data_IF_738143062453
#
_entry.id   IF_738143062453
#
_cell.length_a   1.000
_cell.length_b   1.000
_cell.length_c   1.000
_cell.angle_alpha   90.00
_cell.angle_beta   90.00
_cell.angle_gamma   90.00
#
_symmetry.space_group_name_H-M   'P 1'
#
loop_
_entity.id
_entity.type
_entity.pdbx_description
1 polymer ?
#
# COMPACT_ATOMS: atom_id res chain seq x y z
N UNK A 1 -23.31 -43.36 -57.57
CA UNK A 1 -21.67 -43.35 -56.83
C UNK A 1 -21.70 -43.38 -55.62
N UNK A 2 -21.77 -44.43 -54.85
CA UNK A 2 -21.79 -45.16 -53.31
C UNK A 2 -21.75 -43.61 -52.38
N UNK A 3 -22.87 -43.90 -51.55
CA UNK A 3 -23.15 -43.49 -50.22
C UNK A 3 -22.23 -44.40 -49.70
N UNK A 4 -22.04 -43.88 -48.03
CA UNK A 4 -21.24 -44.38 -46.81
C UNK A 4 -22.17 -43.97 -45.95
N UNK A 5 -22.75 -45.71 -45.61
CA UNK A 5 -23.60 -46.01 -44.94
C UNK A 5 -23.69 -45.99 -42.86
N UNK A 6 -22.89 -45.01 -42.60
CA UNK A 6 -22.00 -44.96 -41.53
C UNK A 6 -22.62 -44.39 -40.16
N UNK A 7 -23.65 -43.15 -40.40
CA UNK A 7 -23.91 -42.14 -39.77
C UNK A 7 -25.73 -42.69 -39.20
N UNK A 8 -25.34 -43.44 -38.78
CA UNK A 8 -27.06 -43.45 -37.65
C UNK A 8 -26.71 -43.47 -35.93
N UNK A 9 -27.72 -42.69 -35.75
CA UNK A 9 -28.17 -42.47 -34.49
C UNK A 9 -27.59 -42.90 -33.27
N UNK A 10 -27.57 -41.94 -32.28
CA UNK A 10 -27.76 -42.24 -30.91
C UNK A 10 -27.93 -41.12 -30.21
N UNK A 11 -29.31 -40.18 -30.32
CA UNK A 11 -30.25 -40.02 -29.31
C UNK A 11 -30.35 -40.93 -28.14
N UNK A 12 -29.15 -40.24 -27.05
CA UNK A 12 -29.43 -40.80 -25.09
C UNK A 12 -30.20 -39.57 -24.88
N UNK A 13 -31.47 -40.18 -24.01
CA UNK A 13 -32.16 -38.90 -23.50
C UNK A 13 -31.85 -38.85 -22.05
N UNK A 14 -31.44 -37.43 -22.28
CA UNK A 14 -31.15 -36.65 -21.08
C UNK A 14 -32.30 -36.85 -20.07
N UNK A 15 -32.08 -37.76 -19.07
CA UNK A 15 -32.79 -37.77 -17.86
C UNK A 15 -32.31 -36.76 -17.09
N UNK A 16 -33.46 -35.59 -16.98
CA UNK A 16 -33.55 -34.52 -16.28
C UNK A 16 -33.51 -35.00 -14.40
N UNK A 17 -32.40 -35.31 -13.58
CA UNK A 17 -32.30 -35.22 -12.21
C UNK A 17 -32.59 -33.68 -11.51
N UNK A 18 -33.62 -33.76 -11.02
CA UNK A 18 -34.01 -32.82 -10.07
C UNK A 18 -33.16 -32.73 -8.96
N UNK A 19 -32.43 -31.12 -8.64
CA UNK A 19 -31.39 -31.60 -7.57
C UNK A 19 -32.50 -31.62 -6.05
N UNK A 20 -31.32 -32.54 -4.82
CA UNK A 20 -32.06 -32.87 -3.72
C UNK A 20 -32.16 -31.10 -3.28
N UNK A 21 -33.25 -31.09 -2.27
CA UNK A 21 -33.47 -30.07 -0.94
C UNK A 21 -32.20 -29.88 -0.15
N UNK A 22 -31.33 -28.31 -0.35
CA UNK A 22 -30.68 -27.82 0.72
C UNK A 22 -31.25 -28.47 2.08
N UNK A 23 -30.38 -28.41 3.09
CA UNK A 23 -30.65 -28.85 4.01
C UNK A 23 -30.93 -27.42 4.93
N UNK A 24 -31.72 -27.18 5.94
CA UNK A 24 -31.80 -25.73 6.54
C UNK A 24 -30.63 -25.73 7.25
N UNK A 25 -30.04 -24.21 6.91
CA UNK A 25 -29.18 -23.92 8.10
C UNK A 25 -29.13 -24.12 9.50
N UNK A 26 -27.97 -23.99 10.07
CA UNK A 26 -28.29 -24.49 11.65
C UNK A 26 -28.77 -23.38 12.52
N UNK A 27 -29.35 -23.73 13.81
CA UNK A 27 -30.20 -22.40 14.60
C UNK A 27 -28.50 -22.03 14.80
N UNK A 28 -28.76 -20.32 15.28
CA UNK A 28 -27.52 -19.47 15.83
C UNK A 28 -27.40 -20.02 17.28
N UNK A 29 -26.00 -19.92 17.86
CA UNK A 29 -25.70 -20.47 18.98
C UNK A 29 -26.34 -19.08 20.18
N UNK A 30 -26.96 -19.95 21.53
CA UNK A 30 -27.67 -19.04 22.32
C UNK A 30 -26.59 -17.53 22.85
N UNK A 31 -27.65 -16.79 22.67
CA UNK A 31 -26.83 -15.51 23.35
C UNK A 31 -26.29 -15.72 25.05
N UNK A 32 -25.19 -15.16 25.28
CA UNK A 32 -24.65 -15.30 26.79
C UNK A 32 -26.00 -14.68 27.90
N UNK A 33 -26.57 -15.11 28.45
CA UNK A 33 -27.09 -14.81 29.90
C UNK A 33 -26.28 -13.80 30.45
N UNK A 34 -26.78 -12.40 30.58
CA UNK A 34 -25.84 -11.04 31.31
C UNK A 34 -27.06 -11.69 33.20
N UNK A 35 -25.50 -12.06 33.62
CA UNK A 35 -25.78 -12.28 35.05
C UNK A 35 -24.74 -10.75 35.73
N UNK A 36 -25.53 -10.07 36.28
CA UNK A 36 -24.82 -9.03 36.71
C UNK A 36 -24.60 -9.17 38.18
N UNK A 37 -23.08 -9.29 38.02
CA UNK A 37 -21.93 -8.91 39.06
C UNK A 37 -21.37 -7.76 39.91
N UNK A 38 -21.14 -7.59 41.01
CA UNK A 38 -20.71 -6.23 41.49
C UNK A 38 -19.52 -5.54 40.96
N UNK A 39 -19.54 -4.52 41.00
CA UNK A 39 -18.29 -3.75 40.71
C UNK A 39 -17.23 -3.52 41.66
N UNK A 40 -16.11 -4.32 40.80
CA UNK A 40 -14.99 -3.53 41.67
C UNK A 40 -14.12 -2.89 40.63
N UNK A 41 -13.24 -1.38 40.94
CA UNK A 41 -12.87 -1.12 39.71
C UNK A 41 -11.62 -0.88 39.67
N UNK A 42 -11.55 -2.08 38.94
CA UNK A 42 -10.04 -2.29 38.36
C UNK A 42 -9.97 -1.28 36.85
N UNK A 43 -9.09 0.07 36.78
CA UNK A 43 -8.36 0.40 35.71
C UNK A 43 -7.98 -0.16 34.86
N UNK A 44 -9.32 -0.76 33.61
CA UNK A 44 -8.69 -1.42 32.42
C UNK A 44 -8.13 -0.06 31.40
N UNK A 45 -7.66 0.41 31.80
CA UNK A 45 -6.51 1.04 30.39
C UNK A 45 -6.51 0.42 29.62
N UNK A 46 -7.11 0.57 28.35
CA UNK A 46 -6.63 -0.17 26.90
C UNK A 46 -5.24 0.74 26.76
N UNK A 47 -4.33 -0.83 26.29
CA UNK A 47 -3.13 -0.37 25.54
C UNK A 47 -2.86 1.37 25.07
N UNK A 48 -2.39 2.23 25.68
CA UNK A 48 -1.87 3.25 24.93
C UNK A 48 -0.79 3.02 24.00
N UNK A 49 -1.51 2.93 22.81
CA UNK A 49 -0.46 2.72 21.19
C UNK A 49 0.45 4.49 21.49
N UNK A 50 1.56 3.65 21.64
CA UNK A 50 2.70 4.55 22.14
C UNK A 50 2.40 5.75 20.86
N UNK A 51 2.49 7.21 20.94
CA UNK A 51 1.83 8.40 20.33
C UNK A 51 3.68 8.40 19.42
N UNK A 52 3.58 8.28 18.17
CA UNK A 52 4.25 7.73 17.61
C UNK A 52 4.63 9.38 16.86
N UNK A 53 5.95 10.11 17.35
CA UNK A 53 6.13 11.64 17.11
C UNK A 53 6.81 11.85 15.34
N UNK A 54 6.25 12.13 14.55
CA UNK A 54 6.39 12.10 13.06
C UNK A 54 7.90 12.86 13.09
N UNK A 55 8.44 13.86 13.91
CA UNK A 55 9.42 14.64 13.82
C UNK A 55 11.16 13.41 14.21
N UNK A 56 10.69 12.29 15.05
CA UNK A 56 11.45 12.08 15.59
C UNK A 56 11.47 10.45 15.04
N UNK A 57 10.91 10.09 13.92
CA UNK A 57 9.89 8.74 13.09
C UNK A 57 10.94 9.10 12.16
N UNK A 58 11.38 7.91 10.98
CA UNK A 58 11.62 7.24 9.99
C UNK A 58 10.18 8.43 8.64
N UNK A 59 10.67 8.39 7.85
CA UNK A 59 9.86 9.29 6.48
C UNK A 59 10.20 8.28 5.67
N UNK A 60 8.65 7.90 4.86
CA UNK A 60 8.26 6.19 4.24
C UNK A 60 7.58 6.93 2.85
N UNK A 61 8.24 6.69 2.32
CA UNK A 61 7.98 6.53 0.76
C UNK A 61 6.65 5.49 0.07
N UNK A 62 5.47 5.15 -0.61
CA UNK A 62 4.87 4.01 -1.37
C UNK A 62 4.79 4.07 -2.41
N UNK A 63 5.14 3.40 -3.49
CA UNK A 63 4.88 3.28 -4.75
C UNK A 63 4.36 1.64 -5.39
N UNK A 64 3.48 2.20 -6.13
CA UNK A 64 2.99 1.01 -7.36
C UNK A 64 2.90 2.07 -8.68
N UNK A 65 2.78 0.85 -9.58
CA UNK A 65 2.67 1.77 -10.97
C UNK A 65 1.47 3.03 -11.44
N UNK A 66 0.09 3.37 -10.76
CA UNK A 66 -0.60 4.17 -11.00
C UNK A 66 -0.71 4.98 -10.04
N UNK A 67 -0.18 5.07 -8.57
CA UNK A 67 -0.72 5.70 -7.63
C UNK A 67 -1.81 5.86 -6.86
N UNK A 68 -2.57 4.38 -7.40
CA UNK A 68 -4.34 4.36 -6.88
C UNK A 68 -4.83 3.32 -6.20
N UNK A 69 -4.17 2.05 -6.13
CA UNK A 69 -4.72 1.10 -5.30
C UNK A 69 -3.73 0.71 -4.07
N UNK A 70 -2.16 0.11 -4.35
CA UNK A 70 -1.63 -0.86 -3.60
C UNK A 70 -0.53 0.38 -2.71
N UNK A 71 -0.34 1.06 -3.41
CA UNK A 71 0.54 2.41 -2.52
C UNK A 71 -0.53 3.15 -1.97
N UNK A 72 -1.63 3.19 -2.41
CA UNK A 72 -2.40 4.57 -1.51
C UNK A 72 -2.93 3.61 -0.34
N UNK A 73 -2.94 2.48 -0.34
CA UNK A 73 -3.71 2.17 0.84
C UNK A 73 -2.49 1.41 1.78
N UNK A 74 -1.23 1.37 1.14
CA UNK A 74 -0.10 1.50 2.41
C UNK A 74 0.26 2.85 2.75
N UNK A 75 0.04 3.95 1.95
CA UNK A 75 -0.05 5.31 2.72
C UNK A 75 -1.12 5.22 3.83
N UNK A 76 -2.32 5.09 3.20
CA UNK A 76 -3.12 4.90 4.57
C UNK A 76 -3.20 4.62 5.57
N UNK A 77 -2.26 3.25 5.52
CA UNK A 77 -2.35 2.64 6.90
C UNK A 77 -1.07 3.18 8.13
N UNK A 78 0.12 3.31 6.83
CA UNK A 78 1.23 4.19 7.14
C UNK A 78 0.54 5.54 8.13
N UNK A 79 -0.02 6.64 7.45
CA UNK A 79 -0.22 7.98 8.13
C UNK A 79 -1.42 7.30 9.01
N UNK A 80 -2.12 6.52 8.94
CA UNK A 80 -3.07 6.40 9.74
C UNK A 80 -2.71 6.16 11.49
N UNK A 81 -1.16 5.35 11.31
CA UNK A 81 -0.42 4.90 12.35
C UNK A 81 0.51 6.19 12.72
N UNK A 82 0.28 7.21 12.50
CA UNK A 82 1.16 8.28 13.01
C UNK A 82 2.55 8.63 12.27
N UNK A 83 2.86 7.77 11.16
CA UNK A 83 4.33 7.40 10.21
C UNK A 83 4.36 8.60 8.82
N UNK A 84 5.74 9.66 8.97
CA UNK A 84 5.35 10.29 7.74
C UNK A 84 5.31 9.02 6.54
N UNK A 85 4.40 10.12 5.75
CA UNK A 85 4.31 8.89 4.47
C UNK A 85 3.78 10.02 3.31
N UNK A 86 4.72 9.73 2.13
CA UNK A 86 4.12 9.99 0.81
C UNK A 86 4.13 8.96 -0.03
N UNK A 87 3.43 9.20 -1.11
CA UNK A 87 3.20 7.96 -2.18
C UNK A 87 2.89 8.59 -3.64
N UNK A 88 3.61 7.57 -4.31
CA UNK A 88 3.74 8.23 -5.74
C UNK A 88 3.21 6.71 -6.97
N UNK A 89 3.71 7.12 -8.37
CA UNK A 89 2.83 6.00 -8.92
C UNK A 89 5.02 6.01 -9.92
N UNK A 90 5.35 4.84 -10.67
CA UNK A 90 6.26 5.01 -11.85
C UNK A 90 5.89 5.07 -13.11
N UNK A 91 4.06 4.72 -13.29
CA UNK A 91 3.77 4.90 -14.84
C UNK A 91 3.93 5.97 -15.39
N UNK A 92 3.54 6.22 -16.79
CA UNK A 92 3.94 7.11 -17.66
C UNK A 92 2.60 7.62 -17.63
N UNK A 93 1.51 7.15 -16.94
CA UNK A 93 -0.12 7.54 -17.08
C UNK A 93 -0.51 6.74 -16.41
N UNK A 94 -1.69 6.89 -15.60
CA UNK A 94 -2.51 6.57 -14.30
C UNK A 94 -3.79 6.11 -15.67
N UNK A 95 -3.59 4.51 -15.16
CA UNK A 95 -4.37 3.62 -15.45
C UNK A 95 -5.58 2.58 -14.91
N UNK A 96 -6.76 3.04 -15.26
CA UNK A 96 -7.79 2.49 -14.25
C UNK A 96 -8.48 1.53 -15.33
N UNK A 97 -9.31 0.49 -14.87
CA UNK A 97 -10.01 -0.16 -15.70
C UNK A 97 -11.32 0.84 -16.34
N UNK A 98 -11.54 0.48 -17.40
CA UNK A 98 -12.77 1.10 -18.49
C UNK A 98 -13.93 -0.06 -18.38
N UNK A 99 -14.59 1.09 -19.37
CA UNK A 99 -15.95 0.11 -19.62
C UNK A 99 -15.72 -1.57 -19.85
N UNK A 100 -14.43 -1.71 -20.72
CA UNK A 100 -14.25 -3.03 -21.19
C UNK A 100 -12.57 -3.24 -20.95
N UNK A 101 -12.24 -4.00 -21.40
CA UNK A 101 -10.51 -4.59 -21.38
C UNK A 101 -9.91 -3.71 -22.09
N UNK A 102 -10.64 -3.45 -23.83
CA UNK A 102 -9.70 -2.71 -24.80
C UNK A 102 -9.95 -1.11 -24.26
N UNK A 103 -10.42 -0.35 -23.50
CA UNK A 103 -10.94 0.93 -23.31
C UNK A 103 -10.91 1.42 -22.10
N UNK A 104 -9.32 0.74 -21.48
CA UNK A 104 -9.01 1.33 -19.99
C UNK A 104 -9.32 3.54 -19.93
N UNK A 105 -9.78 3.87 -18.65
CA UNK A 105 -9.72 4.63 -18.08
C UNK A 105 -8.13 5.47 -18.03
N UNK A 106 -7.31 6.80 -18.59
CA UNK A 106 -6.57 7.09 -18.67
C UNK A 106 -6.04 8.49 -18.47
N UNK A 107 -5.46 8.82 -17.32
CA UNK A 107 -5.08 10.74 -16.75
C UNK A 107 -3.65 10.68 -16.54
N UNK A 108 -3.39 12.25 -16.42
CA UNK A 108 -2.17 12.75 -16.49
C UNK A 108 -1.78 12.34 -14.89
N UNK A 109 -0.43 12.13 -14.50
CA UNK A 109 0.13 12.38 -13.06
C UNK A 109 0.04 14.04 -12.62
N UNK A 110 0.15 14.53 -11.59
CA UNK A 110 0.59 15.27 -10.89
C UNK A 110 -0.56 17.27 -11.48
N UNK A 111 -1.55 16.76 -12.34
CA UNK A 111 -2.45 17.35 -12.74
C UNK A 111 -4.13 16.90 -12.84
N UNK A 112 -4.50 15.54 -12.86
CA UNK A 112 -5.47 14.87 -12.64
C UNK A 112 -5.57 14.52 -11.27
N UNK A 113 -7.01 15.42 -10.71
CA UNK A 113 -7.31 15.43 -9.38
C UNK A 113 -8.29 13.50 -8.68
N UNK A 114 -7.29 12.96 -7.94
CA UNK A 114 -8.59 12.08 -7.46
C UNK A 114 -10.58 12.42 -7.91
N UNK A 115 -10.48 13.51 -7.44
CA UNK A 115 -11.86 14.35 -7.31
C UNK A 115 -12.55 14.16 -8.63
N UNK A 116 -11.58 14.51 -9.64
CA UNK A 116 -11.98 15.06 -11.42
C UNK A 116 -12.19 13.37 -11.42
N UNK A 117 -11.02 12.54 -11.36
CA UNK A 117 -11.53 11.02 -11.94
C UNK A 117 -12.52 10.61 -11.16
N UNK A 118 -12.89 10.47 -10.00
CA UNK A 118 -14.25 10.31 -9.58
C UNK A 118 -15.36 10.43 -9.99
N UNK A 119 -15.61 11.85 -9.93
CA UNK A 119 -16.77 12.70 -10.78
C UNK A 119 -16.76 12.00 -11.97
N UNK A 120 -15.69 11.81 -13.15
CA UNK A 120 -15.61 11.39 -14.59
C UNK A 120 -15.99 9.70 -14.44
N UNK A 121 -16.47 8.96 -13.65
CA UNK A 121 -15.89 7.58 -13.29
C UNK A 121 -17.77 7.63 -12.99
N UNK A 122 -17.96 8.66 -11.80
CA UNK A 122 -18.98 8.72 -11.66
C UNK A 122 -20.18 8.59 -12.71
N UNK A 123 -20.07 10.06 -13.48
CA UNK A 123 -20.74 10.26 -14.23
C UNK A 123 -21.01 9.21 -15.46
N UNK A 124 -19.82 8.43 -16.29
CA UNK A 124 -19.69 7.18 -16.79
C UNK A 124 -20.28 6.24 -16.38
N UNK A 125 -20.17 5.92 -15.36
CA UNK A 125 -21.10 4.35 -15.40
C UNK A 125 -21.20 4.10 -13.88
N UNK A 126 -21.62 4.56 -12.96
CA UNK A 126 -21.74 4.36 -11.54
C UNK A 126 -21.85 3.20 -11.17
N UNK A 127 -22.57 2.60 -11.69
CA UNK A 127 -23.40 1.27 -11.20
C UNK A 127 -21.95 0.40 -11.23
N UNK A 128 -21.53 0.02 -12.45
CA UNK A 128 -19.76 -0.18 -12.65
C UNK A 128 -18.73 0.11 -12.33
N UNK A 129 -18.60 1.00 -11.49
CA UNK A 129 -17.41 1.43 -11.08
C UNK A 129 -17.61 1.73 -9.42
N UNK A 130 -18.68 1.03 -9.03
CA UNK A 130 -19.13 0.84 -7.65
C UNK A 130 -19.14 -0.37 -7.44
N UNK A 131 -19.66 -1.23 -8.72
CA UNK A 131 -19.14 -2.68 -8.35
C UNK A 131 -18.01 -3.53 -8.14
N UNK A 132 -17.43 -2.65 -9.24
CA UNK A 132 -15.96 -2.94 -9.21
C UNK A 132 -14.94 -2.33 -8.51
N UNK A 133 -15.40 -1.40 -7.13
CA UNK A 133 -14.49 -1.22 -6.04
C UNK A 133 -13.73 0.35 -6.66
N UNK A 134 -14.12 0.95 -8.02
CA UNK A 134 -13.41 1.76 -8.12
C UNK A 134 -13.47 3.02 -7.27
N UNK A 135 -14.67 3.35 -7.45
CA UNK A 135 -15.14 4.52 -6.50
C UNK A 135 -15.27 5.00 -5.35
N UNK A 136 -15.45 3.42 -4.73
CA UNK A 136 -14.79 3.60 -2.93
C UNK A 136 -13.13 3.59 -2.81
N UNK A 137 -12.00 2.72 -3.68
CA UNK A 137 -11.25 3.18 -3.79
C UNK A 137 -10.33 4.58 -4.13
N UNK A 138 -11.20 5.24 -5.06
CA UNK A 138 -11.20 6.67 -4.84
C UNK A 138 -11.39 7.92 -3.98
N UNK A 139 -12.71 7.27 -3.61
CA UNK A 139 -13.04 7.99 -1.97
C UNK A 139 -12.17 7.81 -1.04
N UNK A 140 -11.48 6.62 -1.21
CA UNK A 140 -10.60 6.59 -0.46
C UNK A 140 -8.72 7.47 -0.49
N UNK A 141 -8.84 7.77 -1.90
CA UNK A 141 -7.85 8.78 -1.94
C UNK A 141 -7.59 10.04 -2.22
N UNK A 142 -9.10 10.29 -2.08
CA UNK A 142 -9.33 12.02 -1.79
C UNK A 142 -9.34 12.55 -0.34
N UNK A 143 -9.37 11.10 0.62
CA UNK A 143 -9.35 11.78 2.08
C UNK A 143 -7.69 11.22 2.56
N UNK A 144 -6.91 11.41 1.61
CA UNK A 144 -5.78 11.17 1.82
C UNK A 144 -4.64 12.43 0.61
N UNK A 145 -4.56 12.59 -0.26
CA UNK A 145 -3.92 13.60 -1.10
C UNK A 145 -4.86 14.15 -2.41
N UNK A 146 -4.53 15.18 -2.58
CA UNK A 146 -5.27 15.77 -3.76
C UNK A 146 -5.31 14.76 -5.08
N UNK A 147 -4.42 14.57 -5.77
CA UNK A 147 -3.83 13.48 -6.99
C UNK A 147 -2.73 12.74 -7.02
N UNK A 148 -2.59 11.83 -7.97
CA UNK A 148 -2.20 10.63 -8.34
C UNK A 148 -0.77 11.63 -8.27
N UNK A 149 0.39 12.00 -8.02
CA UNK A 149 1.77 11.94 -8.41
C UNK A 149 3.00 10.67 -8.98
N UNK A 150 4.23 11.48 -9.59
CA UNK A 150 4.76 10.43 -10.43
C UNK A 150 6.22 10.19 -9.89
N UNK A 151 6.60 9.39 -9.40
CA UNK A 151 8.05 9.45 -8.78
C UNK A 151 9.13 9.93 -9.98
N UNK A 152 9.16 9.86 -11.00
CA UNK A 152 10.21 10.09 -11.79
C UNK A 152 10.31 11.95 -11.09
N UNK A 153 8.90 12.41 -11.17
CA UNK A 153 8.91 13.46 -11.20
C UNK A 153 9.78 14.91 -9.91
N UNK A 154 8.90 13.72 -9.28
CA UNK A 154 9.57 14.21 -7.41
C UNK A 154 11.28 14.16 -7.40
N UNK A 155 11.51 15.76 -6.68
CA UNK A 155 13.24 15.68 -6.75
C UNK A 155 13.68 15.51 -5.26
N UNK A 156 13.74 14.75 -4.87
CA UNK A 156 14.60 14.45 -3.47
C UNK A 156 15.11 15.98 -3.24
N UNK A 157 15.10 16.32 -1.63
CA UNK A 157 15.54 17.67 -1.18
C UNK A 157 14.82 18.97 -1.33
N UNK A 158 13.92 18.75 -2.38
CA UNK A 158 13.18 20.15 -2.23
C UNK A 158 12.06 20.18 -1.56
N UNK A 159 11.67 20.90 -0.62
CA UNK A 159 10.57 21.33 -0.25
C UNK A 159 9.27 20.42 -0.52
N UNK A 160 8.19 19.97 -0.28
CA UNK A 160 7.14 19.88 -0.42
C UNK A 160 6.41 21.49 -0.98
N UNK A 161 5.44 21.02 -1.59
CA UNK A 161 4.39 22.60 -2.15
C UNK A 161 3.42 22.41 -1.33
N UNK A 162 2.99 23.51 -1.13
CA UNK A 162 1.76 23.88 -0.19
C UNK A 162 0.51 23.20 -0.72
N UNK A 163 0.28 22.51 -1.71
CA UNK A 163 -0.95 22.46 -1.93
C UNK A 163 -1.04 20.25 -1.24
N UNK A 164 0.15 19.98 -0.70
CA UNK A 164 0.69 18.58 -0.06
C UNK A 164 0.66 18.96 1.15
N UNK A 165 0.96 20.23 2.00
CA UNK A 165 1.01 20.01 3.63
C UNK A 165 -0.04 19.71 4.23
N UNK A 166 -1.74 19.36 3.42
CA UNK A 166 -2.43 18.71 3.96
C UNK A 166 -2.79 17.58 3.61
N UNK A 167 -1.75 17.08 2.88
CA UNK A 167 -2.16 15.70 2.56
C UNK A 167 -2.11 14.82 3.88
N UNK A 168 -2.56 13.36 4.14
CA UNK A 168 -2.26 12.95 4.96
C UNK A 168 -0.85 12.13 5.40
N UNK A 169 -0.62 12.00 6.48
CA UNK A 169 1.28 11.72 6.67
C UNK A 169 2.06 12.10 6.06
N UNK A 170 1.59 13.92 6.06
CA UNK A 170 2.56 15.00 5.28
C UNK A 170 3.58 15.56 6.49
N UNK A 171 3.37 15.36 7.67
CA UNK A 171 3.80 15.99 9.08
C UNK A 171 5.10 15.38 8.91
N UNK A 172 6.29 15.90 9.15
CA UNK A 172 7.70 14.78 9.35
C UNK A 172 8.30 15.04 7.30
N UNK A 173 7.88 15.49 6.19
CA UNK A 173 7.80 15.24 5.39
C UNK A 173 8.44 16.45 4.50
N UNK A 174 8.18 17.54 5.49
CA UNK A 174 8.30 18.74 4.88
C UNK A 174 10.16 19.19 3.86
N UNK A 175 10.72 18.83 4.35
CA UNK A 175 12.09 18.66 3.42
C UNK A 175 12.13 18.10 2.24
N UNK A 176 11.05 16.88 1.64
CA UNK A 176 10.95 16.66 0.39
C UNK A 176 12.15 15.27 0.40
N UNK A 177 12.08 14.59 1.59
CA UNK A 177 13.35 13.56 1.95
C UNK A 177 12.61 12.33 2.60
N UNK A 178 12.78 11.28 2.48
CA UNK A 178 12.26 10.06 2.93
C UNK A 178 13.67 9.13 3.33
N UNK A 179 13.53 8.28 4.10
CA UNK A 179 14.22 7.40 4.60
C UNK A 179 14.10 6.04 4.44
N UNK A 180 13.33 5.75 4.13
CA UNK A 180 12.39 4.34 3.10
C UNK A 180 11.38 4.32 2.09
N UNK A 181 11.69 3.55 1.14
CA UNK A 181 10.84 3.41 -0.22
C UNK A 181 10.43 2.13 -0.11
N UNK A 182 9.00 1.94 -0.46
CA UNK A 182 8.49 0.61 -0.41
C UNK A 182 7.86 0.82 -1.69
N UNK A 183 7.93 -0.10 -2.53
CA UNK A 183 7.39 -0.85 -3.90
C UNK A 183 6.74 -1.86 -3.45
N UNK A 184 4.93 -1.82 -4.52
CA UNK A 184 4.67 -2.89 -4.33
C UNK A 184 4.21 -4.13 -5.87
N UNK A 185 5.37 -3.70 -6.03
CA UNK A 185 5.85 -5.08 -7.50
C UNK A 185 7.33 -4.72 -7.87
N UNK A 186 7.83 -5.42 -8.69
CA UNK A 186 9.07 -5.33 -9.00
C UNK A 186 9.30 -4.73 -9.90
N UNK A 187 8.68 -4.59 -10.96
CA UNK A 187 9.13 -3.53 -12.00
C UNK A 187 8.91 -2.28 -11.02
N UNK A 188 8.02 -1.74 -10.48
CA UNK A 188 8.17 -0.29 -9.62
C UNK A 188 9.28 -0.12 -8.70
N UNK A 189 10.07 -1.66 -8.06
CA UNK A 189 11.42 -1.52 -7.60
C UNK A 189 12.00 -1.50 -8.60
N UNK A 190 12.52 -1.50 -10.12
CA UNK A 190 13.78 -1.91 -10.64
C UNK A 190 13.16 0.29 -11.21
N UNK A 191 12.19 0.83 -11.58
CA UNK A 191 12.05 1.76 -11.78
C UNK A 191 12.27 3.05 -11.00
N UNK A 192 12.28 2.92 -9.56
CA UNK A 192 12.83 3.79 -8.58
C UNK A 192 13.96 3.53 -8.36
N UNK A 193 14.85 2.47 -8.39
CA UNK A 193 16.36 1.99 -8.27
C UNK A 193 17.06 2.94 -9.50
N UNK A 194 16.26 2.98 -10.63
CA UNK A 194 17.15 3.19 -12.24
C UNK A 194 16.73 5.00 -11.94
N UNK A 195 15.62 5.51 -11.79
CA UNK A 195 15.56 6.77 -11.08
C UNK A 195 15.95 7.62 -10.28
N UNK A 196 16.97 6.73 -9.08
CA UNK A 196 17.58 7.03 -8.09
C UNK A 196 19.13 7.07 -9.10
N UNK A 197 19.31 6.28 -9.26
CA UNK A 197 20.61 5.95 -9.73
C UNK A 197 21.00 7.22 -11.00
N UNK A 198 20.10 7.39 -11.80
CA UNK A 198 19.94 8.32 -13.13
C UNK A 198 20.27 10.08 -12.45
N UNK A 199 19.77 10.49 -11.13
CA UNK A 199 19.55 11.42 -10.59
C UNK A 199 20.94 11.51 -9.47
N UNK A 200 21.85 10.64 -9.42
CA UNK A 200 23.02 10.70 -9.57
C UNK A 200 23.63 10.90 -7.82
N UNK A 201 22.53 10.48 -6.92
CA UNK A 201 23.14 11.12 -5.55
C UNK A 201 23.32 11.82 -4.92
N UNK A 202 23.01 13.17 -5.33
CA UNK A 202 23.47 14.46 -5.24
C UNK A 202 23.56 14.96 -3.89
N UNK A 203 22.76 14.34 -2.93
CA UNK A 203 22.39 14.94 -1.35
C UNK A 203 23.92 14.09 -0.74
N UNK A 204 23.70 12.59 -1.45
CA UNK A 204 24.83 11.88 -0.91
C UNK A 204 24.58 11.33 0.23
N UNK A 205 22.79 10.88 0.58
CA UNK A 205 22.12 10.30 1.59
C UNK A 205 21.67 8.78 1.14
N UNK A 206 21.95 7.74 2.13
CA UNK A 206 21.16 6.47 1.92
C UNK A 206 19.93 6.24 1.70
N UNK A 207 19.17 5.66 1.23
CA UNK A 207 17.44 5.65 1.10
C UNK A 207 17.26 3.96 1.01
N UNK A 208 16.95 3.38 1.65
CA UNK A 208 16.63 1.59 1.88
C UNK A 208 15.02 1.84 0.54
N UNK A 209 15.65 0.87 0.28
CA UNK A 209 14.02 0.49 -1.16
C UNK A 209 13.77 -1.09 -0.87
N UNK A 210 12.58 -1.09 -0.71
CA UNK A 210 11.99 -2.49 -0.34
C UNK A 210 11.19 -2.47 -1.79
N UNK A 211 11.13 -4.05 -1.95
CA UNK A 211 9.38 -4.31 -2.76
C UNK A 211 9.03 -5.39 -2.13
N UNK A 212 7.59 -5.55 -2.02
CA UNK A 212 6.84 -6.53 -1.44
C UNK A 212 5.94 -6.47 -2.20
N UNK A 213 6.14 -7.58 -2.80
CA UNK A 213 5.26 -8.14 -4.12
C UNK A 213 3.73 -8.41 -3.70
N UNK A 214 2.34 -7.37 -3.87
CA UNK A 214 1.15 -7.60 -3.88
C UNK A 214 0.60 -7.45 -5.10
N UNK A 215 0.07 -8.30 -5.57
CA UNK A 215 -1.08 -8.70 -6.65
C UNK A 215 -2.10 -7.31 -6.27
N UNK A 216 -2.31 -6.93 -7.37
CA UNK A 216 -3.14 -5.60 -7.96
C UNK A 216 -4.81 -5.55 -8.25
N UNK A 217 -5.26 -5.76 -7.20
CA UNK A 217 -6.41 -6.01 -6.59
C UNK A 217 -7.08 -5.63 -5.25
N UNK A 218 -8.25 -5.08 -5.01
CA UNK A 218 -8.58 -4.25 -3.66
C UNK A 218 -8.15 -5.74 -2.44
N UNK A 219 -8.26 -6.49 -2.20
CA UNK A 219 -8.46 -7.73 -1.56
C UNK A 219 -6.92 -7.76 -1.09
N UNK A 220 -5.78 -8.21 -1.80
CA UNK A 220 -4.47 -8.24 -1.82
C UNK A 220 -4.05 -6.66 -0.80
N UNK A 221 -4.39 -5.54 -1.47
CA UNK A 221 -3.91 -4.51 -1.28
C UNK A 221 -3.90 -4.13 0.00
N UNK A 222 -5.20 -4.72 1.03
CA UNK A 222 -5.44 -4.25 2.42
C UNK A 222 -4.25 -5.06 3.01
N UNK A 223 -4.04 -6.66 2.56
CA UNK A 223 -3.38 -7.72 3.08
C UNK A 223 -2.12 -6.67 2.94
N UNK A 224 -1.48 -6.68 1.93
CA UNK A 224 -0.18 -6.01 1.52
C UNK A 224 -0.03 -4.81 2.47
N UNK A 225 -1.00 -3.78 2.53
CA UNK A 225 -0.68 -2.26 3.06
C UNK A 225 -0.68 -2.84 5.15
N UNK A 226 -1.42 -3.69 5.67
CA UNK A 226 -1.29 -4.13 6.60
C UNK A 226 0.13 -4.84 6.94
N UNK A 227 0.70 -5.70 5.73
CA UNK A 227 2.29 -5.85 6.17
C UNK A 227 2.98 -5.15 6.09
N UNK A 228 2.94 -3.58 5.24
CA UNK A 228 3.99 -2.36 5.20
C UNK A 228 3.90 -1.69 6.27
N UNK A 229 2.71 -2.10 6.67
CA UNK A 229 2.67 -1.29 8.12
C UNK A 229 3.54 -2.23 9.41
N UNK A 230 3.87 -3.34 9.21
CA UNK A 230 4.24 -3.91 9.74
C UNK A 230 5.86 -4.25 9.91
N UNK A 231 6.24 -3.95 8.64
CA UNK A 231 7.53 -3.51 7.84
C UNK A 231 8.20 -2.12 8.32
N UNK A 232 6.94 -1.23 8.31
CA UNK A 232 7.49 0.23 8.55
C UNK A 232 7.50 0.25 10.11
N UNK A 233 6.89 -0.13 11.11
CA UNK A 233 6.49 0.11 12.76
C UNK A 233 8.00 -1.02 12.50
N UNK A 234 8.64 -2.01 12.65
CA UNK A 234 9.68 -2.63 13.04
C UNK A 234 11.19 -2.03 12.64
N UNK A 235 11.21 -1.15 11.40
CA UNK A 235 12.43 -0.52 10.82
C UNK A 235 12.01 1.29 11.87
N UNK A 236 10.82 1.56 12.12
CA UNK A 236 10.54 2.91 13.01
C UNK A 236 11.19 2.69 14.20
N UNK A 237 11.50 1.57 14.78
CA UNK A 237 11.60 1.30 16.26
C UNK A 237 12.98 0.84 16.61
N UNK A 238 13.60 0.22 15.60
CA UNK A 238 14.94 -0.14 15.42
C UNK A 238 15.84 1.43 15.25
N UNK A 239 15.22 2.17 14.19
CA UNK A 239 15.73 3.56 14.03
C UNK A 239 15.63 4.14 15.88
N UNK A 240 14.27 3.97 16.25
CA UNK A 240 14.18 4.54 17.10
C UNK A 240 15.21 4.36 18.89
N UNK A 241 15.62 2.78 18.84
CA UNK A 241 16.79 2.24 19.47
C UNK A 241 18.11 2.40 19.38
N UNK A 242 18.46 2.95 18.37
CA UNK A 242 19.93 3.15 17.92
C UNK A 242 20.06 4.94 18.21
N UNK A 243 18.82 5.78 17.61
CA UNK A 243 18.90 7.07 18.18
C UNK A 243 18.75 7.14 19.47
N UNK A 244 18.40 6.49 20.22
CA UNK A 244 18.17 6.50 21.76
C UNK A 244 19.66 6.17 22.64
N UNK A 245 20.31 5.17 21.69
CA UNK A 245 21.63 4.68 22.49
C UNK A 245 22.54 5.69 21.46
N UNK A 246 22.79 5.90 20.62
CA UNK A 246 23.93 6.67 19.95
C UNK A 246 24.04 8.51 19.78
N UNK A 247 22.65 8.95 19.97
CA UNK A 247 22.25 9.99 19.74
C UNK A 247 21.86 10.27 18.39
N UNK A 248 21.12 11.17 17.69
CA UNK A 248 20.92 11.52 16.14
C UNK A 248 21.52 12.47 15.65
N UNK A 249 22.90 13.07 16.07
CA UNK A 249 23.79 13.43 15.39
C UNK A 249 24.19 13.26 13.98
N UNK A 250 23.89 13.78 12.67
CA UNK A 250 23.86 13.33 11.30
C UNK A 250 23.11 11.99 10.80
N UNK A 251 21.62 12.10 11.50
CA UNK A 251 20.79 10.98 11.21
C UNK A 251 19.87 11.77 9.63
N UNK A 252 19.32 13.22 9.84
CA UNK A 252 18.82 13.98 8.90
C UNK A 252 19.58 14.02 7.51
N UNK A 253 21.04 13.60 7.62
CA UNK A 253 22.05 13.91 6.56
C UNK A 253 22.26 12.71 6.04
N UNK A 254 21.62 10.96 6.67
CA UNK A 254 21.85 9.59 6.00
C UNK A 254 22.85 9.42 6.75
N UNK A 255 23.99 10.09 7.94
CA UNK A 255 25.16 9.60 8.39
C UNK A 255 25.18 9.45 9.99
N UNK A 256 26.15 9.08 10.67
CA UNK A 256 26.30 8.74 12.06
C UNK A 256 26.64 7.78 12.44
N UNK A 257 26.35 7.35 13.39
CA UNK A 257 26.51 6.01 14.01
C UNK A 257 25.00 5.45 14.58
N UNK A 258 24.00 6.11 14.75
CA UNK A 258 23.13 5.72 14.84
C UNK A 258 22.23 5.48 13.69
N UNK A 259 23.10 5.81 12.95
CA UNK A 259 22.43 5.66 10.96
C UNK A 259 23.08 4.21 10.98
N UNK A 260 24.16 4.38 11.26
CA UNK A 260 24.87 3.32 10.60
C UNK A 260 24.36 1.64 11.38
N UNK A 261 24.38 2.04 12.80
CA UNK A 261 23.68 1.03 13.54
C UNK A 261 22.60 0.06 12.65
N UNK A 262 21.56 1.78 12.76
CA UNK A 262 20.14 1.21 11.96
C UNK A 262 20.39 0.41 10.49
N UNK A 263 21.18 0.56 9.63
CA UNK A 263 21.45 0.55 8.21
C UNK A 263 22.01 -1.23 8.70
N UNK A 264 22.62 -1.08 9.35
CA UNK A 264 23.31 -2.48 9.30
C UNK A 264 22.04 -4.09 9.98
N UNK A 265 20.92 -3.22 10.83
CA UNK A 265 20.05 -4.03 11.24
C UNK A 265 18.50 -4.32 9.85
N UNK A 266 18.61 -3.27 8.92
CA UNK A 266 17.55 -3.91 7.90
C UNK A 266 17.55 -4.94 7.60
N UNK A 267 18.71 -5.80 6.97
CA UNK A 267 18.39 -7.40 6.36
C UNK A 267 17.91 -7.92 7.55
N UNK A 268 18.08 -8.00 8.86
CA UNK A 268 17.55 -8.88 9.94
C UNK A 268 16.16 -8.56 9.92
N UNK A 269 15.75 -7.21 10.10
CA UNK A 269 14.42 -6.98 10.41
C UNK A 269 13.99 -7.23 9.28
N UNK A 270 14.06 -7.53 7.80
CA UNK A 270 13.37 -7.88 6.72
C UNK A 270 13.14 -9.61 6.49
N UNK A 271 13.93 -10.10 7.36
CA UNK A 271 13.94 -11.75 7.23
C UNK A 271 13.29 -12.26 8.29
N UNK A 272 13.18 -11.46 9.76
CA UNK A 272 12.21 -11.46 10.71
C UNK A 272 10.30 -11.30 10.23
N UNK A 273 10.66 -10.61 9.66
CA UNK A 273 8.95 -10.16 8.51
C UNK A 273 8.85 -10.63 7.86
N UNK A 274 9.39 -11.41 6.51
CA UNK A 274 9.58 -11.97 5.85
C UNK A 274 9.32 -13.71 6.40
N UNK A 275 9.40 -14.01 8.05
CA UNK A 275 8.91 -15.70 8.34
C UNK A 275 7.60 -15.19 8.88
N UNK A 276 7.04 -13.95 9.15
CA UNK A 276 5.52 -13.65 9.32
C UNK A 276 4.72 -13.16 8.19
N UNK A 277 5.06 -12.92 6.95
CA UNK A 277 4.41 -12.69 6.31
C UNK A 277 5.02 -13.49 4.69
N UNK A 278 5.25 -15.15 4.66
CA UNK A 278 6.25 -15.99 3.77
C UNK A 278 4.95 -15.97 1.98
N UNK A 279 3.70 -15.21 2.32
CA UNK A 279 2.80 -15.45 1.14
C UNK A 279 3.60 -13.94 0.31
N UNK A 280 3.77 -13.38 1.23
CA UNK A 280 4.35 -11.61 0.73
C UNK A 280 6.08 -11.73 -0.11
N UNK A 281 6.30 -11.52 -0.99
CA UNK A 281 7.85 -11.97 -1.12
C UNK A 281 8.89 -10.73 -1.03
N UNK A 282 9.56 -10.62 -0.61
CA UNK A 282 9.96 -9.26 -0.61
C UNK A 282 11.79 -9.51 -1.10
N UNK A 283 12.39 -8.36 -1.46
CA UNK A 283 13.50 -7.37 -1.77
C UNK A 283 13.75 -6.45 -1.28
N UNK A 284 15.34 -6.05 -1.11
CA UNK A 284 15.56 -4.94 -0.59
C UNK A 284 16.59 -4.77 -1.24
N UNK A 285 17.07 -3.10 -1.47
CA UNK A 285 18.24 -2.48 -1.73
C UNK A 285 18.84 -1.10 -1.37
N UNK A 286 20.01 -1.24 -1.10
CA UNK A 286 20.50 0.39 -0.65
C UNK A 286 20.66 1.22 -1.86
N UNK A 287 20.26 2.24 -1.85
CA UNK A 287 20.29 3.33 -3.06
C UNK A 287 20.58 5.11 -2.44
N UNK A 288 20.94 6.21 -2.98
CA UNK A 288 20.83 7.05 -2.80
C UNK A 288 20.34 8.25 -3.51
N UNK A 289 20.13 9.41 -2.97
CA UNK A 289 19.90 10.28 -2.83
C UNK A 289 20.92 11.45 -3.47
#
# INVERSE_FOLDING_TARGET
>A
MSADPRLRSRAQAATQQQPAPVPPPPPPPPEPSTQSMGMDGANDAAPVKPEIDPKSSLRFCTVCASNQNRSMEAHLQLASAGLPTISFGTGSLVRLPGPSFTQPNVYHFNSTTYSQIHQELTTQNAQLYTANGLLNMLGRNLNIKGFPERFQDWVPGKPRLEEHKNDKGAAGTEAGVVDVVITCEERCFDAVLDDLHNKGGKLNRPVHVFNVDIRDNHEEALVGGKAILDLALSLNEAAAKEKQALGDNGWDRGSGSARDGFDERVPEILATWQGRWPNLPATWSLAWF
#
